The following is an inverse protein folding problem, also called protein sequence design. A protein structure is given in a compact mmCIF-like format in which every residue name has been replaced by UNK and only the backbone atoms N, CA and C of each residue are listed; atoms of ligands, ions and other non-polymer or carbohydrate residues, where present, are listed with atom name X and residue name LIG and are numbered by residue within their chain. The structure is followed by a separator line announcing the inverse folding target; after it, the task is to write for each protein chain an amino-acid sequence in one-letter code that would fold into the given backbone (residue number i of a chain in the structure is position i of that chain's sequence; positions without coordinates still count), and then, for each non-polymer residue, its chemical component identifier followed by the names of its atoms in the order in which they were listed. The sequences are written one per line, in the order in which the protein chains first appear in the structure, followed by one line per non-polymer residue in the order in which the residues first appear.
data_IF_691140920021
#
_entry.id   IF_691140920021
#
_cell.length_a   1.000
_cell.length_b   1.000
_cell.length_c   1.000
_cell.angle_alpha   90.00
_cell.angle_beta   90.00
_cell.angle_gamma   90.00
#
_symmetry.space_group_name_H-M   'P 1'
#
loop_
_entity.id
_entity.type
_entity.pdbx_description
1 polymer ?
#
# COMPACT_ATOMS: atom_id res chain seq x y z
N UNK A 1 30.48 -3.99 9.54
CA UNK A 1 29.66 -2.36 8.89
C UNK A 1 28.45 -2.11 9.60
N UNK A 2 28.54 -1.00 10.51
CA UNK A 2 27.18 -0.55 11.06
C UNK A 2 26.07 -0.09 10.38
N UNK A 3 25.17 -1.25 10.38
CA UNK A 3 23.63 -1.09 9.81
C UNK A 3 23.21 0.49 10.66
N UNK A 4 23.73 0.95 10.67
CA UNK A 4 22.87 2.89 11.31
C UNK A 4 21.00 2.88 11.09
N UNK A 5 20.87 2.31 9.74
CA UNK A 5 19.31 2.16 9.69
C UNK A 5 19.14 0.93 9.13
N UNK A 6 18.61 0.11 9.56
CA UNK A 6 18.17 -1.46 9.31
C UNK A 6 16.77 -1.15 8.77
N UNK A 7 16.78 -1.36 7.66
CA UNK A 7 15.56 -1.19 6.25
C UNK A 7 14.61 -1.83 6.79
N UNK A 8 14.59 -2.70 7.99
CA UNK A 8 13.69 -3.76 8.32
C UNK A 8 12.72 -2.59 9.18
N UNK A 9 13.47 -1.95 9.72
CA UNK A 9 12.70 -0.90 11.11
C UNK A 9 12.33 0.06 10.20
N UNK A 10 13.17 0.53 9.18
CA UNK A 10 12.20 1.84 8.75
C UNK A 10 11.33 1.49 8.20
N UNK A 11 11.13 0.63 7.45
CA UNK A 11 9.79 -0.13 6.69
C UNK A 11 8.57 -0.13 7.97
N UNK A 12 9.10 -0.93 9.06
CA UNK A 12 8.23 -0.74 10.18
C UNK A 12 7.77 0.07 10.89
N UNK A 13 8.35 1.10 10.70
CA UNK A 13 8.09 2.72 11.64
C UNK A 13 7.04 3.01 10.51
N UNK A 14 7.78 3.29 9.24
CA UNK A 14 6.66 3.85 8.13
C UNK A 14 5.49 2.92 8.29
N UNK A 15 5.21 1.70 7.98
CA UNK A 15 3.77 1.33 8.68
C UNK A 15 3.37 2.03 9.89
N UNK A 16 3.63 2.27 10.82
CA UNK A 16 3.17 2.53 12.12
C UNK A 16 2.15 3.79 11.26
N UNK A 17 3.02 4.79 11.00
CA UNK A 17 3.26 6.28 11.16
C UNK A 17 2.04 5.72 9.90
N UNK A 18 2.00 5.77 8.95
CA UNK A 18 0.56 5.07 8.19
C UNK A 18 -0.64 4.97 8.99
N UNK A 19 -0.42 4.01 9.96
CA UNK A 19 -1.67 3.26 10.72
C UNK A 19 -1.97 4.84 11.69
N UNK A 20 -1.03 5.32 12.19
CA UNK A 20 -1.32 6.97 13.44
C UNK A 20 -2.30 7.38 11.83
N UNK A 21 -1.83 8.21 10.69
CA UNK A 21 -2.32 8.56 9.79
C UNK A 21 -3.82 7.62 9.48
N UNK A 22 -4.13 6.98 9.29
CA UNK A 22 -5.43 5.96 9.27
C UNK A 22 -6.51 6.42 10.29
N UNK A 23 -5.76 6.60 11.62
CA UNK A 23 -6.20 6.91 12.74
C UNK A 23 -6.95 8.26 13.04
N UNK A 24 -5.69 9.31 12.70
CA UNK A 24 -6.46 10.58 12.60
C UNK A 24 -7.23 11.17 11.39
N UNK A 25 -7.15 10.54 10.35
CA UNK A 25 -8.13 10.26 8.91
C UNK A 25 -9.58 10.28 9.93
N UNK A 26 -9.53 8.75 10.07
CA UNK A 26 -10.93 8.54 10.30
C UNK A 26 -11.41 8.88 11.65
N UNK A 27 -10.77 9.65 12.65
CA UNK A 27 -11.13 10.47 13.29
C UNK A 27 -11.84 11.37 12.97
N UNK A 28 -10.90 12.34 12.05
CA UNK A 28 -11.69 13.71 11.24
C UNK A 28 -12.87 13.41 10.45
N UNK A 29 -13.06 12.21 9.50
CA UNK A 29 -14.16 11.74 9.55
C UNK A 29 -15.19 11.39 10.31
N UNK A 30 -15.05 10.92 11.60
CA UNK A 30 -16.42 11.01 12.52
C UNK A 30 -17.01 12.40 13.03
N UNK A 31 -15.90 12.81 12.96
CA UNK A 31 -15.87 14.12 13.54
C UNK A 31 -16.78 15.69 12.97
N UNK A 32 -16.14 15.64 11.70
CA UNK A 32 -16.32 16.54 10.45
C UNK A 32 -17.40 15.94 9.42
N UNK A 33 -18.08 16.75 8.52
CA UNK A 33 -18.48 16.50 7.21
C UNK A 33 -17.05 16.73 6.28
N UNK A 34 -16.69 15.41 5.43
CA UNK A 34 -15.59 15.34 4.85
C UNK A 34 -16.20 15.17 3.33
N UNK A 35 -15.22 15.54 3.04
CA UNK A 35 -15.44 15.91 0.86
C UNK A 35 -15.73 14.51 0.28
N UNK A 36 -15.78 14.62 -0.72
CA UNK A 36 -16.17 13.17 -1.85
C UNK A 36 -14.69 12.72 -1.79
N UNK A 37 -14.24 11.35 -1.80
CA UNK A 37 -13.21 10.72 -2.01
C UNK A 37 -12.11 10.73 -0.84
N UNK A 38 -12.61 11.37 0.27
CA UNK A 38 -11.83 11.35 2.13
C UNK A 38 -11.47 9.82 2.42
N UNK A 39 -12.89 8.90 2.10
CA UNK A 39 -13.40 7.79 2.53
C UNK A 39 -11.64 7.27 2.29
N UNK A 40 -11.67 7.22 0.61
CA UNK A 40 -10.40 6.20 -0.18
C UNK A 40 -9.46 6.46 0.12
N UNK A 41 -9.08 7.95 0.77
CA UNK A 41 -7.93 8.07 1.27
C UNK A 41 -7.29 7.34 2.69
N UNK A 42 -8.49 7.60 3.81
CA UNK A 42 -8.48 6.75 4.99
C UNK A 42 -8.08 4.90 4.51
N UNK A 43 -8.78 4.45 3.41
CA UNK A 43 -8.83 3.06 3.16
C UNK A 43 -7.51 2.38 2.67
N UNK A 44 -7.15 4.21 1.71
CA UNK A 44 -5.31 4.28 1.23
C UNK A 44 -3.95 3.88 2.33
N UNK A 45 -4.26 4.59 3.33
CA UNK A 45 -3.77 4.93 4.69
C UNK A 45 -3.86 3.47 5.43
N UNK A 46 -4.67 2.88 5.53
CA UNK A 46 -5.02 1.74 5.63
C UNK A 46 -4.22 0.11 5.13
N UNK A 47 -4.60 0.51 4.35
CA UNK A 47 -4.03 -0.75 3.10
C UNK A 47 -2.62 -1.02 3.02
N UNK A 48 -2.22 0.96 2.65
CA UNK A 48 -0.47 1.21 2.65
C UNK A 48 0.50 0.32 4.38
N UNK A 49 -0.57 0.93 5.25
CA UNK A 49 -0.04 0.40 6.67
C UNK A 49 0.10 -1.11 6.56
N UNK A 50 -0.87 -1.54 6.15
CA UNK A 50 -1.03 -3.22 5.89
C UNK A 50 -0.08 -3.95 5.34
N UNK A 51 0.27 -3.05 4.01
CA UNK A 51 1.81 -3.74 3.01
C UNK A 51 2.85 -3.61 3.50
N UNK A 52 3.23 -2.18 4.18
CA UNK A 52 4.49 -2.24 5.09
C UNK A 52 4.46 -3.12 6.34
N UNK A 53 3.12 -3.42 7.02
CA UNK A 53 3.54 -4.37 8.04
C UNK A 53 4.44 -5.37 7.78
N UNK A 54 3.40 -6.39 6.61
CA UNK A 54 3.51 -7.29 5.88
C UNK A 54 5.00 -7.35 4.93
N UNK A 55 5.75 -6.33 4.74
CA UNK A 55 6.85 -5.99 4.10
C UNK A 55 8.34 -6.04 5.69
N UNK A 56 7.51 -5.45 6.35
CA UNK A 56 8.31 -5.76 8.04
C UNK A 56 8.97 -7.06 7.87
N UNK A 57 7.85 -7.78 7.52
CA UNK A 57 7.92 -9.48 8.27
C UNK A 57 8.47 -10.23 7.28
N UNK A 58 9.76 -9.41 6.04
CA UNK A 58 10.08 -10.19 4.93
C UNK A 58 10.83 -11.26 5.38
N UNK A 59 11.55 -11.23 6.28
CA UNK A 59 12.50 -12.55 6.65
C UNK A 59 11.84 -13.74 7.84
N UNK A 60 10.24 -13.99 8.33
CA UNK A 60 9.76 -14.66 9.12
C UNK A 60 8.72 -15.10 8.34
N UNK A 61 8.38 -14.45 7.15
CA UNK A 61 6.77 -14.79 6.25
C UNK A 61 6.88 -15.56 4.80
N UNK A 62 6.16 -16.55 4.60
CA UNK A 62 6.69 -16.94 3.20
C UNK A 62 6.44 -15.70 2.28
N UNK A 63 7.45 -15.81 1.26
CA UNK A 63 8.04 -14.68 0.09
C UNK A 63 6.51 -14.21 -0.57
N UNK A 64 5.60 -15.17 -0.74
CA UNK A 64 4.44 -15.02 -1.58
C UNK A 64 3.36 -14.17 -0.26
N UNK A 65 3.66 -13.85 0.67
CA UNK A 65 2.98 -12.99 1.75
C UNK A 65 3.48 -11.60 1.71
N UNK A 66 4.69 -11.44 1.73
CA UNK A 66 6.00 -10.59 2.17
C UNK A 66 6.19 -9.68 0.98
N UNK A 67 6.23 -10.63 -0.14
CA UNK A 67 6.88 -9.50 -0.98
C UNK A 67 5.45 -10.04 -2.05
N UNK A 68 4.91 -10.86 -2.66
CA UNK A 68 3.50 -10.33 -3.44
C UNK A 68 2.51 -10.07 -2.93
N UNK A 69 2.12 -10.16 -1.90
CA UNK A 69 0.74 -9.41 -0.96
C UNK A 69 1.01 -7.77 -0.38
N UNK A 70 2.34 -8.14 0.30
CA UNK A 70 3.06 -6.85 0.84
C UNK A 70 3.02 -5.74 -0.28
N UNK A 71 3.62 -5.90 -1.45
CA UNK A 71 4.01 -4.90 -2.53
C UNK A 71 2.28 -4.13 -3.08
N UNK A 72 2.08 -5.22 -3.07
CA UNK A 72 0.11 -5.62 -4.10
C UNK A 72 -0.74 -4.49 -3.24
N UNK A 73 -1.23 -4.58 -1.87
CA UNK A 73 -1.48 -3.64 -0.71
C UNK A 73 -0.79 -2.41 -0.83
N UNK A 74 0.70 -2.05 -1.43
CA UNK A 74 1.25 -0.91 -1.48
C UNK A 74 0.84 0.08 -2.80
N UNK A 75 0.74 -0.69 -4.00
CA UNK A 75 0.28 -0.11 -5.07
C UNK A 75 -1.38 0.03 -5.00
N UNK A 76 -1.82 -0.64 -4.22
CA UNK A 76 -3.13 -0.54 -4.17
C UNK A 76 -3.74 0.62 -3.47
N UNK A 77 -2.88 0.99 -2.60
CA UNK A 77 -2.61 2.37 -1.65
C UNK A 77 -2.67 3.25 -2.34
N UNK A 78 -1.94 3.40 -3.57
CA UNK A 78 -2.18 4.13 -4.38
C UNK A 78 -2.75 4.36 -5.37
N UNK A 79 -3.57 3.30 -5.89
CA UNK A 79 -4.63 3.41 -6.60
C UNK A 79 -5.30 3.83 -6.07
N UNK A 80 -5.72 3.87 -4.78
CA UNK A 80 -6.86 4.21 -3.70
C UNK A 80 -6.83 5.78 -3.64
N UNK A 81 -5.66 6.71 -3.58
CA UNK A 81 -5.01 7.61 -3.35
C UNK A 81 -5.69 8.41 -4.99
N UNK A 82 -5.32 7.98 -6.17
CA UNK A 82 -5.64 8.39 -6.64
C UNK A 82 -7.09 8.26 -7.54
N UNK A 83 -7.61 7.37 -7.14
CA UNK A 83 -9.50 7.41 -6.92
C UNK A 83 -10.20 8.41 -5.94
N UNK A 84 -9.31 8.85 -4.80
CA UNK A 84 -9.84 9.30 -4.24
C UNK A 84 -9.55 11.11 -4.64
N UNK A 85 -8.93 11.05 -5.06
CA UNK A 85 -8.29 12.42 -6.07
C UNK A 85 -9.05 12.85 -7.14
N UNK A 86 -9.49 11.46 -7.91
CA UNK A 86 -10.46 11.81 -9.16
C UNK A 86 -11.64 12.22 -8.55
N UNK A 87 -12.34 11.59 -7.76
CA UNK A 87 -13.34 11.99 -6.72
C UNK A 87 -13.57 13.39 -6.60
N UNK A 88 -12.96 13.98 -5.59
CA UNK A 88 -12.56 14.99 -5.21
C UNK A 88 -12.10 16.34 -6.57
N UNK A 89 -11.17 15.93 -7.17
CA UNK A 89 -11.63 16.75 -8.35
C UNK A 89 -12.88 16.95 -9.57
N UNK A 90 -13.75 15.98 -9.31
CA UNK A 90 -15.34 16.00 -9.84
C UNK A 90 -14.52 14.80 -11.35
N UNK A 91 -13.49 14.77 -11.34
CA UNK A 91 -12.73 14.13 -12.37
C UNK A 91 -13.27 12.02 -12.90
N UNK A 92 -14.19 11.39 -13.65
CA UNK A 92 -13.98 9.81 -13.88
C UNK A 92 -12.54 9.38 -13.39
N UNK A 93 -12.79 8.08 -12.54
CA UNK A 93 -11.39 7.40 -12.06
C UNK A 93 -11.35 6.84 -13.41
N UNK A 94 -9.77 6.44 -14.08
CA UNK A 94 -9.76 5.75 -14.59
C UNK A 94 -9.44 4.08 -14.01
N UNK A 95 -10.47 3.84 -13.44
CA UNK A 95 -10.71 2.55 -12.85
C UNK A 95 -10.53 0.96 -13.65
N UNK A 96 -10.80 1.36 -14.49
CA UNK A 96 -10.06 0.06 -16.01
C UNK A 96 -8.56 -0.40 -15.89
N UNK A 97 -8.28 1.31 -16.42
CA UNK A 97 -6.63 1.22 -16.28
C UNK A 97 -6.01 0.96 -15.24
N UNK A 98 -6.19 0.99 -13.85
CA UNK A 98 -6.08 1.01 -12.89
C UNK A 98 -6.09 -0.72 -12.59
N UNK A 99 -7.09 -1.25 -12.57
CA UNK A 99 -7.67 -2.46 -12.69
C UNK A 99 -6.32 -3.75 -13.42
N UNK A 100 -6.30 -3.20 -15.06
CA UNK A 100 -5.55 -3.62 -15.57
C UNK A 100 -3.46 -3.65 -14.92
N UNK A 101 -3.36 -2.47 -14.43
CA UNK A 101 -2.09 -1.92 -14.04
C UNK A 101 -1.85 -3.13 -12.84
N UNK A 102 -2.71 -3.18 -12.09
CA UNK A 102 -2.45 -4.10 -11.12
C UNK A 102 -2.94 -5.34 -10.98
N UNK A 103 -3.37 -5.95 -12.11
CA UNK A 103 -3.07 -7.38 -12.43
C UNK A 103 -1.90 -7.65 -13.33
N UNK A 104 -1.26 -6.70 -13.95
CA UNK A 104 0.01 -6.91 -14.67
C UNK A 104 1.03 -6.70 -13.85
N UNK A 105 1.07 -6.13 -12.91
CA UNK A 105 1.72 -6.32 -11.49
C UNK A 105 1.60 -7.31 -11.03
N UNK A 106 0.91 -8.04 -10.12
CA UNK A 106 0.04 -8.88 -9.85
C UNK A 106 1.35 -10.22 -10.42
N UNK A 107 0.81 -10.18 -11.78
CA UNK A 107 2.03 -11.03 -12.70
C UNK A 107 3.05 -11.17 -12.74
N UNK A 108 3.38 -10.12 -12.84
CA UNK A 108 5.01 -9.68 -12.99
C UNK A 108 5.65 -10.38 -11.56
N UNK A 109 5.11 -9.56 -10.87
CA UNK A 109 6.05 -9.93 -9.17
C UNK A 109 5.72 -11.35 -9.21
N UNK A 110 4.78 -12.29 -9.46
CA UNK A 110 4.48 -13.56 -9.23
C UNK A 110 5.46 -14.01 -9.83
N UNK A 111 5.69 -13.92 -11.58
CA UNK A 111 6.43 -14.46 -12.02
C UNK A 111 8.20 -14.39 -12.05
N UNK A 112 8.52 -13.22 -11.57
CA UNK A 112 9.65 -12.99 -10.94
C UNK A 112 10.10 -13.59 -9.46
N UNK A 113 8.85 -13.81 -8.57
CA UNK A 113 9.26 -14.90 -7.52
C UNK A 113 9.42 -16.24 -7.77
N UNK A 114 8.65 -17.04 -8.41
CA UNK A 114 8.36 -18.20 -8.74
C UNK A 114 9.61 -18.94 -9.49
N UNK A 115 9.41 -18.20 -11.05
CA UNK A 115 10.23 -18.95 -12.07
C UNK A 115 11.51 -18.40 -12.43
N UNK A 116 11.98 -17.18 -12.11
CA UNK A 116 13.63 -16.57 -12.38
C UNK A 116 14.09 -15.83 -10.44
N UNK A 117 13.68 -16.79 -9.46
CA UNK A 117 14.52 -16.09 -8.40
C UNK A 117 15.67 -15.55 -8.81
N UNK A 118 15.54 -14.68 -8.64
CA UNK A 118 17.16 -13.63 -9.00
C UNK A 118 17.73 -14.22 -8.09
N UNK A 119 18.83 -14.98 -8.05
CA UNK A 119 19.57 -15.26 -7.35
C UNK A 119 20.72 -14.07 -7.10
N UNK A 120 20.26 -12.86 -6.27
CA UNK A 120 21.51 -11.89 -5.59
C UNK A 120 21.87 -12.23 -4.51
#
# INVERSE_FOLDING_TARGET
MQNFLDMRTIIFVSGITSLILFACMLYIRRKQRTYEGFIYWIFAALVNSTGLFLLSLRDILPDFLTIIAGNTFIIFSVVLISAGLSRFAGVRPYSKFYSLLMLLFVALYSYFTYFHPVFI
#
